data_IF_393362697522
#
_entry.id   IF_393362697522
#
_cell.length_a   1.000
_cell.length_b   1.000
_cell.length_c   1.000
_cell.angle_alpha   90.00
_cell.angle_beta   90.00
_cell.angle_gamma   90.00
#
_symmetry.space_group_name_H-M   'P 1'
#
loop_
_entity.id
_entity.type
_entity.pdbx_description
1 polymer ?
#
# COMPACT_ATOMS: atom_id res chain seq x y z
N UNK A 1 50.29 -33.83 -26.87
CA UNK A 1 49.65 -33.64 -28.44
C UNK A 1 48.42 -34.53 -28.64
N UNK A 2 47.29 -34.96 -28.21
CA UNK A 2 46.70 -35.59 -28.58
C UNK A 2 44.92 -35.15 -28.48
N UNK A 3 44.32 -35.02 -29.87
CA UNK A 3 43.05 -34.48 -30.27
C UNK A 3 42.05 -35.76 -30.34
N UNK A 4 40.96 -35.31 -29.91
CA UNK A 4 39.58 -35.92 -30.09
C UNK A 4 38.61 -35.44 -29.86
N UNK A 5 37.83 -34.47 -30.83
CA UNK A 5 36.67 -35.30 -31.45
C UNK A 5 35.59 -35.52 -31.14
N UNK A 6 34.62 -34.13 -30.35
CA UNK A 6 32.75 -34.29 -30.98
C UNK A 6 31.93 -35.45 -30.61
N UNK A 7 31.10 -34.90 -29.95
CA UNK A 7 30.14 -35.35 -30.31
C UNK A 7 28.44 -34.27 -29.75
N UNK A 8 28.09 -33.66 -30.22
CA UNK A 8 27.15 -32.80 -30.19
C UNK A 8 25.83 -33.54 -30.52
N UNK A 9 24.89 -33.55 -29.03
CA UNK A 9 23.69 -34.16 -29.01
C UNK A 9 22.61 -33.05 -29.32
N UNK A 10 22.51 -32.95 -30.48
CA UNK A 10 21.04 -32.00 -30.99
C UNK A 10 19.84 -32.89 -30.05
N UNK A 11 18.75 -32.30 -29.20
CA UNK A 11 17.97 -33.38 -29.10
C UNK A 11 16.79 -31.91 -29.30
N UNK A 12 16.13 -32.39 -30.29
CA UNK A 12 14.92 -31.73 -31.36
C UNK A 12 13.49 -32.01 -30.21
N UNK A 13 13.18 -30.78 -28.95
CA UNK A 13 11.73 -31.13 -28.71
C UNK A 13 10.63 -30.78 -29.49
N UNK A 14 9.97 -31.30 -29.82
CA UNK A 14 8.39 -31.69 -30.92
C UNK A 14 7.46 -31.38 -29.52
N UNK A 15 6.27 -30.11 -30.01
CA UNK A 15 5.54 -30.07 -29.26
C UNK A 15 4.25 -30.80 -29.86
N UNK A 16 3.76 -31.41 -29.17
CA UNK A 16 2.26 -32.45 -29.37
C UNK A 16 1.34 -32.06 -28.91
N UNK A 17 0.66 -31.03 -29.19
CA UNK A 17 -0.95 -30.64 -28.99
C UNK A 17 -1.84 -31.26 -28.77
N UNK A 18 -2.27 -32.37 -27.99
CA UNK A 18 -3.45 -33.00 -28.28
C UNK A 18 -4.44 -32.42 -28.18
N UNK A 19 -5.57 -32.01 -28.72
CA UNK A 19 -6.51 -30.97 -28.31
C UNK A 19 -8.28 -32.08 -27.62
N UNK A 20 -8.68 -31.95 -26.67
CA UNK A 20 -9.85 -32.75 -26.30
C UNK A 20 -11.25 -32.24 -26.98
N UNK A 21 -11.87 -33.10 -28.00
CA UNK A 21 -12.99 -32.40 -28.29
C UNK A 21 -14.18 -32.89 -27.28
N UNK A 22 -14.82 -31.80 -26.80
CA UNK A 22 -15.48 -31.68 -26.30
C UNK A 22 -17.03 -31.39 -27.07
N UNK A 23 -18.01 -31.90 -27.40
CA UNK A 23 -19.72 -31.71 -27.70
C UNK A 23 -20.00 -31.38 -26.57
N UNK A 24 -20.44 -30.07 -26.79
CA UNK A 24 -21.46 -29.94 -25.69
C UNK A 24 -22.67 -28.61 -26.50
N UNK A 25 -23.90 -29.56 -26.68
CA UNK A 25 -25.08 -28.78 -27.01
C UNK A 25 -25.55 -27.49 -26.13
N UNK A 26 -25.65 -26.51 -27.72
CA UNK A 26 -27.32 -25.30 -27.46
C UNK A 26 -27.93 -25.56 -26.52
N UNK A 27 -28.26 -24.27 -26.09
CA UNK A 27 -28.44 -22.66 -26.46
C UNK A 27 -28.67 -22.14 -24.97
N UNK A 28 -28.43 -20.62 -24.64
CA UNK A 28 -28.71 -19.38 -24.82
C UNK A 28 -27.72 -18.41 -24.32
N UNK A 29 -28.16 -17.48 -24.48
CA UNK A 29 -27.20 -16.18 -24.53
C UNK A 29 -26.65 -15.69 -23.47
N UNK A 30 -25.22 -15.32 -23.85
CA UNK A 30 -25.02 -13.87 -23.19
C UNK A 30 -23.51 -13.74 -24.27
N UNK A 31 -23.32 -13.09 -25.10
CA UNK A 31 -22.14 -12.45 -25.62
C UNK A 31 -21.19 -11.82 -24.88
N UNK A 32 -20.24 -12.33 -24.64
CA UNK A 32 -18.72 -11.69 -23.90
C UNK A 32 -17.29 -11.28 -24.73
N UNK A 33 -18.03 -10.58 -25.82
CA UNK A 33 -16.40 -10.53 -26.50
C UNK A 33 -15.46 -10.35 -25.59
N UNK A 34 -14.46 -10.88 -25.52
CA UNK A 34 -13.17 -10.37 -25.27
C UNK A 34 -12.52 -9.22 -26.21
N UNK A 35 -12.71 -7.92 -25.73
CA UNK A 35 -12.11 -6.68 -26.38
C UNK A 35 -10.60 -6.48 -25.49
N UNK A 36 -9.54 -6.76 -25.69
CA UNK A 36 -8.33 -6.07 -25.83
C UNK A 36 -8.69 -4.66 -26.06
N UNK A 37 -8.27 -4.01 -24.57
CA UNK A 37 -8.31 -2.80 -24.56
C UNK A 37 -7.31 -2.01 -23.39
N UNK A 38 -6.44 -1.35 -23.55
CA UNK A 38 -5.76 -0.41 -22.70
C UNK A 38 -6.48 0.20 -21.84
N UNK A 39 -6.48 0.53 -20.72
CA UNK A 39 -7.08 1.14 -19.41
C UNK A 39 -7.03 2.02 -20.13
N UNK A 40 -8.40 2.78 -20.53
CA UNK A 40 -8.66 4.38 -21.57
C UNK A 40 -8.04 5.22 -20.43
N UNK A 41 -7.49 6.32 -20.92
CA UNK A 41 -7.65 7.48 -20.31
C UNK A 41 -8.26 8.33 -19.88
N UNK A 42 -9.81 7.70 -20.63
CA UNK A 42 -10.80 8.61 -19.70
C UNK A 42 -11.52 8.08 -18.36
N UNK A 43 -10.63 7.23 -17.70
CA UNK A 43 -11.24 6.73 -16.32
C UNK A 43 -10.13 7.18 -15.47
N UNK A 44 -9.04 8.04 -15.75
CA UNK A 44 -7.96 8.89 -15.27
C UNK A 44 -8.39 10.69 -14.71
N UNK A 45 -9.60 10.84 -15.90
CA UNK A 45 -9.47 12.04 -15.75
C UNK A 45 -11.25 12.46 -15.11
N UNK A 46 -12.10 11.44 -15.15
CA UNK A 46 -13.23 11.49 -13.91
C UNK A 46 -12.59 11.43 -12.69
N UNK A 47 -11.30 10.21 -12.37
CA UNK A 47 -11.11 10.49 -10.70
C UNK A 47 -9.86 11.36 -10.50
N UNK A 48 -9.12 11.83 -11.36
CA UNK A 48 -8.76 13.28 -10.65
C UNK A 48 -9.38 14.23 -10.51
N UNK A 49 -10.34 14.28 -11.39
CA UNK A 49 -11.68 15.83 -10.82
C UNK A 49 -12.32 15.12 -9.25
N UNK A 50 -12.70 14.13 -9.24
CA UNK A 50 -13.75 13.60 -7.97
C UNK A 50 -12.39 14.13 -7.23
N UNK A 51 -11.04 13.24 -6.82
CA UNK A 51 -9.81 13.55 -6.19
C UNK A 51 -9.31 15.20 -5.96
N UNK A 52 -9.66 15.84 -6.80
CA UNK A 52 -9.27 17.48 -6.76
C UNK A 52 -10.40 18.29 -5.99
N UNK A 53 -11.25 17.78 -6.81
CA UNK A 53 -13.09 18.33 -6.02
C UNK A 53 -13.15 18.33 -4.68
N UNK A 54 -12.96 16.98 -3.88
CA UNK A 54 -12.38 16.67 -2.93
C UNK A 54 -11.48 17.56 -1.91
N UNK A 55 -10.03 17.74 -2.76
CA UNK A 55 -9.48 18.77 -2.23
C UNK A 55 -9.92 20.09 -1.98
N UNK A 56 -9.94 20.54 -3.25
CA UNK A 56 -10.97 21.94 -3.25
C UNK A 56 -12.07 22.24 -2.25
N UNK A 57 -12.91 21.47 -2.03
CA UNK A 57 -14.05 21.45 -1.04
C UNK A 57 -13.26 21.87 0.04
N UNK A 58 -12.27 21.40 0.59
CA UNK A 58 -11.32 21.35 2.06
C UNK A 58 -10.78 22.92 2.29
N UNK A 59 -10.92 23.82 1.45
CA UNK A 59 -9.73 24.62 1.39
C UNK A 59 -10.70 25.61 1.32
N UNK A 60 -12.22 26.11 0.98
CA UNK A 60 -13.00 27.18 1.10
C UNK A 60 -13.78 27.19 2.44
N UNK A 61 -13.61 26.58 3.22
CA UNK A 61 -14.03 26.23 4.81
C UNK A 61 -13.02 27.89 5.78
N UNK A 62 -13.89 29.04 5.22
CA UNK A 62 -13.49 30.13 6.30
C UNK A 62 -13.11 29.62 7.41
N UNK A 63 -11.98 30.29 7.86
CA UNK A 63 -11.26 29.81 9.39
C UNK A 63 -11.43 30.57 10.22
N UNK A 64 -12.68 29.41 10.88
CA UNK A 64 -12.46 29.38 12.56
C UNK A 64 -11.16 28.64 12.93
N UNK A 65 -10.05 29.28 13.86
CA UNK A 65 -9.14 29.02 14.12
C UNK A 65 -9.45 27.63 15.18
N UNK A 66 -9.70 26.55 14.26
CA UNK A 66 -9.95 25.33 15.41
C UNK A 66 -8.19 24.68 15.15
N UNK A 67 -7.41 25.19 16.12
CA UNK A 67 -6.13 25.51 16.12
C UNK A 67 -6.21 23.77 17.00
N UNK A 68 -5.50 22.65 16.76
CA UNK A 68 -5.04 21.49 17.54
C UNK A 68 -5.31 21.40 18.88
N UNK A 69 -6.24 21.20 19.54
CA UNK A 69 -5.78 21.12 21.24
C UNK A 69 -4.69 19.78 21.44
N UNK A 70 -3.90 20.15 22.86
CA UNK A 70 -3.40 18.76 23.15
C UNK A 70 -3.95 17.47 22.91
N UNK A 71 -5.11 17.50 23.66
CA UNK A 71 -5.56 16.28 23.72
C UNK A 71 -5.78 15.65 21.88
N UNK A 72 -6.19 16.37 21.31
CA UNK A 72 -7.06 15.82 19.83
C UNK A 72 -5.39 15.47 19.36
N UNK A 73 -3.93 15.77 19.64
CA UNK A 73 -2.70 15.96 19.04
C UNK A 73 -2.54 14.17 19.54
N UNK A 74 -2.65 14.06 21.04
CA UNK A 74 -2.20 12.87 21.84
C UNK A 74 -3.02 11.77 21.40
N UNK A 75 -4.40 12.26 21.27
CA UNK A 75 -5.23 10.90 20.22
C UNK A 75 -4.88 10.57 19.12
N UNK A 76 -4.35 11.86 17.92
CA UNK A 76 -3.76 11.55 17.27
C UNK A 76 -2.28 10.82 16.78
N UNK A 77 -1.78 11.31 17.77
CA UNK A 77 -0.38 10.25 17.57
C UNK A 77 -0.55 9.03 18.46
N UNK A 78 -1.36 8.50 19.26
CA UNK A 78 -1.83 7.30 19.62
C UNK A 78 -2.61 6.63 18.41
N UNK A 79 -3.44 7.29 17.95
CA UNK A 79 -3.76 6.63 16.74
C UNK A 79 -3.09 6.23 15.26
N UNK A 80 -2.28 7.27 14.96
CA UNK A 80 -0.75 6.86 14.46
C UNK A 80 -0.04 5.72 14.63
N UNK A 81 0.06 5.52 15.63
CA UNK A 81 0.53 4.50 16.45
C UNK A 81 0.29 3.04 16.51
N UNK A 82 -1.04 3.15 16.43
CA UNK A 82 -2.12 2.13 16.46
C UNK A 82 -2.06 1.54 14.83
N UNK A 83 -2.52 2.03 14.20
CA UNK A 83 -2.64 1.86 13.03
C UNK A 83 -0.70 1.56 12.08
N UNK A 84 0.07 2.34 12.32
CA UNK A 84 1.24 1.58 12.23
C UNK A 84 1.45 0.54 12.38
N UNK A 85 1.13 -0.38 13.34
CA UNK A 85 1.41 -1.24 13.85
C UNK A 85 0.55 -2.39 13.16
N UNK A 86 -0.45 -2.14 13.25
CA UNK A 86 -1.67 -2.62 12.57
C UNK A 86 -0.93 -2.91 11.30
N UNK A 87 -0.84 -1.84 10.42
CA UNK A 87 0.22 -2.53 9.12
C UNK A 87 1.36 -3.50 8.82
N UNK A 88 2.32 -2.91 10.20
CA UNK A 88 3.49 -3.42 10.34
C UNK A 88 3.58 -5.33 10.84
N UNK A 89 2.20 -5.16 11.63
CA UNK A 89 2.10 -7.01 11.91
C UNK A 89 1.76 -7.70 10.55
N UNK A 90 0.57 -6.54 10.02
CA UNK A 90 0.37 -7.82 8.74
C UNK A 90 1.52 -8.01 8.12
N UNK A 91 2.49 -7.12 7.48
CA UNK A 91 3.27 -7.00 6.23
C UNK A 91 4.44 -8.20 7.18
N UNK A 92 4.74 -8.45 8.82
CA UNK A 92 5.06 -9.48 9.15
C UNK A 92 4.47 -10.75 9.14
N UNK A 93 3.49 -10.96 9.05
CA UNK A 93 2.81 -12.11 8.85
C UNK A 93 2.39 -12.62 7.40
N UNK A 94 1.59 -11.85 6.67
CA UNK A 94 1.98 -12.11 5.41
C UNK A 94 2.24 -13.07 4.62
N UNK A 95 3.96 -12.72 4.71
CA UNK A 95 4.96 -14.20 3.93
C UNK A 95 4.75 -15.34 4.40
N UNK A 96 4.44 -15.34 5.86
CA UNK A 96 3.93 -16.95 5.87
C UNK A 96 2.75 -17.65 5.61
N UNK A 97 1.80 -16.66 5.15
CA UNK A 97 0.64 -16.93 4.56
C UNK A 97 0.11 -17.78 3.64
N UNK A 98 -0.48 -18.88 3.30
CA UNK A 98 -0.90 -19.71 2.02
C UNK A 98 -2.32 -19.27 1.26
N UNK A 99 -3.13 -19.54 2.82
CA UNK A 99 -4.47 -19.28 2.47
C UNK A 99 -5.08 -17.83 1.66
N UNK A 100 -5.68 -17.96 0.66
CA UNK A 100 -6.25 -16.52 -0.25
C UNK A 100 -7.08 -15.27 0.49
N UNK A 101 -8.11 -16.48 1.65
CA UNK A 101 -8.68 -15.75 2.08
C UNK A 101 -8.38 -14.96 3.00
N UNK A 102 -7.46 -15.56 4.31
CA UNK A 102 -7.27 -15.06 4.75
C UNK A 102 -5.90 -14.03 4.36
N UNK A 103 -4.98 -14.66 3.38
CA UNK A 103 -4.59 -12.97 2.74
C UNK A 103 -5.15 -11.68 2.84
N UNK A 104 -6.26 -12.15 1.80
CA UNK A 104 -7.22 -10.73 1.66
C UNK A 104 -7.50 -10.00 2.77
N UNK A 105 -8.06 -10.78 3.44
CA UNK A 105 -8.48 -10.11 4.73
C UNK A 105 -7.65 -9.64 5.43
N UNK A 106 -6.50 -9.84 5.87
CA UNK A 106 -5.39 -9.53 6.32
C UNK A 106 -5.04 -7.97 5.70
N UNK A 107 -4.69 -8.44 4.52
CA UNK A 107 -4.12 -7.32 3.92
C UNK A 107 -5.40 -6.29 3.86
N UNK A 108 -6.50 -6.38 3.35
CA UNK A 108 -7.76 -5.77 3.91
C UNK A 108 -7.60 -4.62 5.40
N UNK A 109 -7.27 -5.23 6.52
CA UNK A 109 -7.11 -4.97 7.84
C UNK A 109 -6.14 -3.95 7.73
N UNK A 110 -4.79 -4.21 6.79
CA UNK A 110 -3.74 -3.08 6.87
C UNK A 110 -3.94 -1.79 6.21
N UNK A 111 -4.84 -2.46 4.66
CA UNK A 111 -5.27 -0.86 3.89
C UNK A 111 -5.67 0.08 4.71
N UNK A 112 -6.93 -0.49 5.46
CA UNK A 112 -7.31 0.28 6.00
C UNK A 112 -6.95 1.08 6.96
N UNK A 113 -6.13 0.33 7.84
CA UNK A 113 -4.59 1.23 8.90
C UNK A 113 -4.45 2.11 8.42
N UNK A 114 -3.50 2.01 6.85
CA UNK A 114 -2.77 2.65 6.54
C UNK A 114 -3.44 3.92 5.44
N UNK A 115 -4.95 3.78 5.34
CA UNK A 115 -5.75 5.18 4.85
C UNK A 115 -6.11 5.80 6.13
N UNK A 116 -6.28 4.97 7.37
CA UNK A 116 -6.54 5.78 8.34
C UNK A 116 -5.16 6.67 9.00
N UNK A 117 -4.08 6.52 8.51
CA UNK A 117 -2.81 6.92 9.12
C UNK A 117 -2.99 8.42 8.28
N UNK A 118 -3.89 8.67 7.60
CA UNK A 118 -3.66 10.30 6.68
C UNK A 118 -4.55 10.99 7.56
N UNK A 119 -5.65 10.67 7.99
CA UNK A 119 -6.60 11.54 8.87
C UNK A 119 -5.19 11.75 10.57
N UNK A 120 -4.79 10.88 10.88
CA UNK A 120 -3.86 11.48 12.15
C UNK A 120 -3.12 12.62 11.54
N UNK A 121 -2.12 11.92 10.36
CA UNK A 121 -1.18 12.75 9.88
C UNK A 121 -1.40 14.49 9.58
N UNK A 122 -2.90 14.75 8.97
CA UNK A 122 -3.38 15.68 8.83
C UNK A 122 -3.29 16.39 10.21
N UNK A 123 -3.88 16.03 11.44
CA UNK A 123 -3.92 16.91 12.95
C UNK A 123 -2.87 16.75 13.14
N UNK A 124 -1.95 16.05 12.81
CA UNK A 124 -0.18 15.99 13.71
C UNK A 124 0.32 17.55 12.52
N UNK A 125 0.24 17.09 11.59
CA UNK A 125 0.68 17.53 10.42
C UNK A 125 0.19 19.50 11.10
N UNK A 126 -1.27 19.53 10.78
CA UNK A 126 -1.87 21.00 11.78
C UNK A 126 -1.35 21.74 12.93
N UNK A 127 -0.62 20.69 13.93
CA UNK A 127 -0.24 20.67 14.58
C UNK A 127 1.59 21.11 14.91
N UNK A 128 2.09 20.15 14.16
CA UNK A 128 3.57 20.47 13.92
C UNK A 128 4.11 21.50 13.38
N UNK A 129 3.04 21.88 12.38
CA UNK A 129 3.18 23.09 10.94
C UNK A 129 4.58 22.96 10.62
N UNK A 130 5.72 23.92 10.08
CA UNK A 130 6.50 23.72 9.37
C UNK A 130 7.95 22.82 10.31
N UNK A 131 7.55 22.39 11.47
CA UNK A 131 8.75 21.69 11.92
C UNK A 131 8.31 20.18 11.42
N UNK A 132 7.09 20.12 11.01
CA UNK A 132 6.85 18.40 10.64
C UNK A 132 6.68 18.10 9.13
N UNK A 133 7.15 19.28 8.36
CA UNK A 133 7.18 19.35 6.78
C UNK A 133 7.83 18.30 6.15
N UNK A 134 8.94 17.99 6.68
CA UNK A 134 9.87 17.13 5.81
C UNK A 134 9.09 15.85 5.97
N UNK A 135 8.91 15.56 7.31
CA UNK A 135 8.49 14.33 7.81
C UNK A 135 6.63 14.11 7.05
N UNK A 136 5.69 14.76 7.31
CA UNK A 136 4.50 15.08 6.12
C UNK A 136 4.95 14.34 4.68
N UNK A 137 5.50 15.32 4.58
CA UNK A 137 6.21 15.18 2.54
C UNK A 137 6.67 13.28 2.26
N UNK A 138 7.19 12.79 3.45
CA UNK A 138 7.61 11.54 3.03
C UNK A 138 6.79 10.66 3.23
N UNK A 139 5.83 10.83 4.45
CA UNK A 139 4.54 9.98 4.50
C UNK A 139 3.63 10.19 3.30
N UNK A 140 3.41 11.45 2.86
CA UNK A 140 2.48 11.54 1.81
C UNK A 140 2.83 11.13 0.35
N UNK A 141 3.95 11.32 0.17
CA UNK A 141 4.74 10.93 -0.91
C UNK A 141 5.05 9.00 -1.24
N UNK A 142 5.06 8.66 0.14
CA UNK A 142 5.27 6.91 0.09
C UNK A 142 3.64 6.35 0.15
N UNK A 143 2.99 7.03 1.08
CA UNK A 143 1.98 6.12 1.37
C UNK A 143 1.04 5.69 -0.01
N UNK A 144 0.74 6.09 -0.74
CA UNK A 144 0.31 5.75 -2.27
C UNK A 144 0.98 4.21 -2.93
N UNK A 145 2.34 3.95 -2.61
CA UNK A 145 3.06 2.71 -3.08
C UNK A 145 2.65 1.51 -1.72
N UNK A 146 2.32 1.96 -0.43
CA UNK A 146 1.85 0.66 0.27
C UNK A 146 0.57 1.12 0.37
N UNK A 147 -0.62 1.52 0.03
CA UNK A 147 -1.90 1.36 -0.17
C UNK A 147 -2.03 0.39 -1.48
N UNK A 148 -1.55 0.79 -2.72
CA UNK A 148 -1.33 0.10 -3.80
C UNK A 148 -0.89 -1.38 -3.98
N UNK A 149 0.00 -1.78 -2.97
CA UNK A 149 0.30 -3.12 -2.61
C UNK A 149 -0.44 -4.01 -1.98
N UNK A 150 -1.11 -3.25 -0.97
CA UNK A 150 -2.25 -3.75 -0.18
C UNK A 150 -3.04 -3.80 -0.83
N UNK A 151 -3.97 -3.08 -2.14
CA UNK A 151 -5.38 -3.44 -2.82
C UNK A 151 -4.65 -4.41 -3.96
N UNK A 152 -3.26 -4.73 -4.17
CA UNK A 152 -3.01 -5.72 -5.04
C UNK A 152 -3.22 -7.37 -4.26
N UNK A 153 -2.78 -7.31 -3.28
CA UNK A 153 -3.06 -8.24 -2.35
C UNK A 153 -3.85 -8.63 -2.00
N UNK A 154 -4.88 -8.06 -1.75
CA UNK A 154 -6.63 -8.14 -1.64
C UNK A 154 -7.28 -8.48 -3.30
N UNK A 155 -6.94 -7.99 -4.33
CA UNK A 155 -7.83 -8.36 -5.61
C UNK A 155 -6.83 -9.59 -6.53
N UNK A 156 -5.35 -9.70 -6.06
CA UNK A 156 -4.75 -11.30 -6.08
C UNK A 156 -4.55 -11.72 -4.97
N UNK A 157 -5.17 -12.30 -4.61
CA UNK A 157 -4.64 -13.24 -3.19
C UNK A 157 -3.77 -14.68 -3.18
N UNK A 158 -2.54 -14.38 -2.98
CA UNK A 158 -1.75 -15.36 -3.32
C UNK A 158 -0.53 -15.33 -2.61
N UNK A 159 0.56 -16.42 -2.12
CA UNK A 159 2.04 -16.37 -1.67
C UNK A 159 2.40 -15.91 -3.03
N UNK A 160 2.28 -15.54 -3.99
CA UNK A 160 3.32 -15.08 -5.02
C UNK A 160 3.10 -13.20 -5.24
N UNK A 161 1.66 -13.12 -4.82
CA UNK A 161 1.27 -11.47 -4.93
C UNK A 161 2.03 -10.63 -3.91
N UNK A 162 1.58 -11.78 -2.42
CA UNK A 162 2.53 -11.14 -1.08
C UNK A 162 4.10 -10.98 -1.19
N UNK A 163 4.83 -12.09 -2.10
CA UNK A 163 5.81 -11.87 -2.08
C UNK A 163 6.66 -10.89 -2.62
N UNK A 164 5.98 -10.11 -3.61
CA UNK A 164 6.44 -9.17 -4.33
C UNK A 164 5.91 -7.74 -3.98
N UNK A 165 4.44 -7.99 -3.68
CA UNK A 165 3.78 -6.67 -2.94
C UNK A 165 4.55 -6.35 -1.29
N UNK A 166 4.81 -7.14 -0.63
CA UNK A 166 5.55 -7.06 1.14
C UNK A 166 7.08 -6.16 0.75
N UNK A 167 7.65 -7.41 -0.29
CA UNK A 167 8.91 -6.50 -0.57
C UNK A 167 8.84 -5.06 -1.04
N UNK A 168 8.11 -4.29 -1.82
CA UNK A 168 8.00 -3.56 -2.52
C UNK A 168 7.76 -2.36 -1.04
N UNK A 169 6.44 -3.07 -0.39
CA UNK A 169 5.70 -1.53 0.71
C UNK A 169 7.15 -1.78 1.35
N UNK A 170 7.59 -2.67 1.79
CA UNK A 170 9.08 -2.69 2.72
C UNK A 170 10.06 -1.95 2.57
N UNK A 171 10.10 -1.77 1.40
CA UNK A 171 11.51 -1.13 0.74
C UNK A 171 11.04 0.37 0.63
N UNK A 172 10.11 0.71 0.48
CA UNK A 172 9.06 2.37 1.21
C UNK A 172 9.18 2.48 2.34
N UNK A 173 8.39 2.16 3.60
CA UNK A 173 7.93 1.91 4.38
C UNK A 173 8.72 2.35 5.93
N UNK A 174 9.95 1.12 5.49
CA UNK A 174 10.54 1.17 6.26
C UNK A 174 11.95 1.94 6.60
N UNK A 175 12.60 2.81 5.40
CA UNK A 175 13.22 4.05 5.56
C UNK A 175 12.51 5.42 5.54
N UNK A 176 11.20 4.96 5.08
CA UNK A 176 10.36 7.25 4.60
C UNK A 176 9.67 6.71 5.36
N UNK A 177 8.58 6.15 5.89
CA UNK A 177 6.92 6.21 6.43
C UNK A 177 7.38 5.82 7.82
N UNK A 178 8.08 4.94 8.49
CA UNK A 178 8.14 4.39 9.76
C UNK A 178 8.39 5.53 10.50
N UNK A 179 9.62 6.26 10.29
CA UNK A 179 10.88 7.00 11.06
C UNK A 179 9.75 8.32 10.97
N UNK A 180 9.55 8.56 9.99
CA UNK A 180 8.49 10.16 9.83
C UNK A 180 7.13 9.94 9.90
N UNK A 181 6.35 9.01 10.67
CA UNK A 181 5.21 8.92 11.89
C UNK A 181 5.86 9.12 13.41
N UNK A 182 6.73 8.77 13.39
CA UNK A 182 7.81 9.06 15.14
C UNK A 182 7.99 10.34 15.15
N UNK A 183 8.70 10.90 14.24
CA UNK A 183 8.95 12.42 14.01
C UNK A 183 8.14 13.29 13.77
N UNK A 184 6.93 13.07 13.34
CA UNK A 184 5.63 14.27 12.82
C UNK A 184 5.22 14.26 14.33
N UNK A 185 4.61 13.11 14.81
CA UNK A 185 4.45 12.67 16.11
C UNK A 185 4.97 13.40 16.78
N UNK A 186 6.00 13.44 17.00
CA UNK A 186 7.77 14.01 18.09
C UNK A 186 7.26 15.79 18.10
N UNK A 187 7.15 16.45 16.78
CA UNK A 187 7.16 17.49 16.72
C UNK A 187 5.73 18.26 16.80
N UNK A 188 4.99 17.34 16.40
CA UNK A 188 3.15 17.80 16.87
C UNK A 188 3.05 18.04 18.66
N UNK A 189 3.35 17.10 19.38
CA UNK A 189 3.72 17.11 20.90
C UNK A 189 4.75 18.03 21.42
N UNK A 190 5.59 18.82 20.84
CA UNK A 190 6.43 19.73 21.28
C UNK A 190 5.57 20.98 20.81
N UNK A 191 5.05 21.21 19.58
CA UNK A 191 4.25 22.54 19.56
C UNK A 191 3.45 23.02 20.42
N UNK A 192 2.83 21.48 20.82
CA UNK A 192 1.59 21.78 21.91
C UNK A 192 2.69 21.49 23.70
N UNK A 193 3.51 21.76 23.57
CA UNK A 193 4.09 21.88 24.66
C UNK A 193 4.04 20.90 25.83
N UNK A 194 4.50 19.59 25.04
CA UNK A 194 4.13 18.15 25.42
C UNK A 194 5.60 17.68 24.93
N UNK A 195 6.12 16.61 25.87
CA UNK A 195 7.36 15.66 25.92
C UNK A 195 6.97 14.96 24.76
N UNK A 196 8.21 15.14 24.07
CA UNK A 196 8.51 14.26 22.70
C UNK A 196 8.18 12.74 23.42
N UNK A 197 6.97 11.81 23.33
CA UNK A 197 7.14 10.47 23.33
C UNK A 197 6.67 9.68 22.35
N UNK A 198 6.77 9.86 21.52
CA UNK A 198 6.03 8.98 19.92
C UNK A 198 7.14 7.76 19.56
N UNK A 199 6.41 6.56 19.89
CA UNK A 199 6.71 4.97 19.70
C UNK A 199 7.77 5.39 18.20
N UNK A 200 9.05 4.27 18.73
CA UNK A 200 10.12 4.30 17.18
C UNK A 200 9.43 2.94 16.93
N UNK A 201 9.14 2.65 15.28
CA UNK A 201 8.34 1.51 14.89
C UNK A 201 9.74 0.86 14.26
N UNK A 202 10.12 -0.68 14.88
CA UNK A 202 11.11 -1.42 14.00
C UNK A 202 10.95 -1.60 12.78
N UNK A 203 11.53 -1.92 12.04
CA UNK A 203 11.40 -2.30 10.33
C UNK A 203 11.04 -3.43 10.32
N UNK A 204 9.72 -3.74 9.42
CA UNK A 204 8.91 -5.16 8.96
C UNK A 204 9.96 -5.99 8.14
N UNK A 205 9.57 -6.70 8.27
CA UNK A 205 10.74 -7.99 7.29
C UNK A 205 11.88 -8.46 7.70
N UNK A 206 12.13 -7.68 9.11
CA UNK A 206 13.33 -7.85 9.55
C UNK A 206 13.01 -9.35 10.80
N UNK A 207 13.23 -10.72 10.21
CA UNK A 207 13.67 -11.93 10.86
C UNK A 207 14.73 -12.52 10.50
#
# INVERSE_FOLDING_TARGET
MHFSTVLLVLSTFTFSTALPVIRSTSTDGLTVRAENSQPTTAILSEYLTEYTAKIKATFSGRATSNKATSAKVQSAVSGFANDANTVSAALNQLPSMTNPIQIAALAKSAFNAESDEDSQRSVLFAAAGKAGASANTKIVQNTPAVLKGLKAMMQAPSALSVKYNVASIQAVRNPNILPSITALSNKALVAMGLPATAKAFPPTGSK
#
